data_IF_811709602304
#
_entry.id   IF_811709602304
#
_cell.length_a   1.000
_cell.length_b   1.000
_cell.length_c   1.000
_cell.angle_alpha   90.00
_cell.angle_beta   90.00
_cell.angle_gamma   90.00
#
_symmetry.space_group_name_H-M   'P 1'
#
loop_
_entity.id
_entity.type
_entity.pdbx_description
1 polymer ?
#
# COMPACT_ATOMS: atom_id res chain seq x y z
N UNK A 1 0.97 25.71 -4.54
CA UNK A 1 0.57 24.15 -4.20
C UNK A 1 0.53 23.22 -4.46
N UNK A 2 1.69 21.91 -3.55
CA UNK A 2 2.40 20.64 -3.98
C UNK A 2 0.70 20.20 -4.20
N UNK A 3 1.60 19.43 -5.77
CA UNK A 3 0.72 18.58 -6.54
C UNK A 3 0.84 17.27 -5.15
N UNK A 4 -0.21 17.02 -4.93
CA UNK A 4 -0.47 15.59 -4.25
C UNK A 4 -0.33 14.35 -5.28
N UNK A 5 0.80 13.87 -4.78
CA UNK A 5 1.27 12.71 -6.06
C UNK A 5 0.43 11.43 -5.76
N UNK A 6 0.00 11.53 -4.61
CA UNK A 6 -1.50 10.07 -4.41
C UNK A 6 -2.37 10.21 -4.94
N UNK A 7 -2.98 11.55 -4.94
CA UNK A 7 -4.33 12.13 -5.74
C UNK A 7 -4.22 11.60 -6.84
N UNK A 8 -3.07 11.88 -7.70
CA UNK A 8 -2.94 11.92 -9.02
C UNK A 8 -2.65 10.45 -9.42
N UNK A 9 -2.11 9.44 -8.90
CA UNK A 9 -2.05 8.42 -8.88
C UNK A 9 -3.28 7.40 -8.68
N UNK A 10 -3.96 7.95 -7.78
CA UNK A 10 -5.18 7.19 -7.25
C UNK A 10 -6.28 7.44 -8.19
N UNK A 11 -6.55 8.43 -8.79
CA UNK A 11 -7.15 9.04 -9.59
C UNK A 11 -6.87 8.53 -11.41
N UNK A 12 -5.86 7.91 -11.71
CA UNK A 12 -5.58 7.66 -12.89
C UNK A 12 -5.99 6.00 -12.47
N UNK A 13 -5.40 5.25 -11.46
CA UNK A 13 -6.00 3.82 -11.09
C UNK A 13 -7.59 3.78 -11.34
N UNK A 14 -8.51 4.88 -10.65
CA UNK A 14 -9.67 5.15 -11.08
C UNK A 14 -10.25 4.85 -11.95
N UNK A 15 -9.64 5.61 -13.12
CA UNK A 15 -9.86 5.76 -14.75
C UNK A 15 -9.81 4.23 -15.27
N UNK A 16 -8.74 3.52 -14.59
CA UNK A 16 -8.53 2.10 -15.37
C UNK A 16 -9.29 1.22 -14.62
N UNK A 17 -9.80 1.10 -13.76
CA UNK A 17 -10.62 0.25 -12.89
C UNK A 17 -11.91 0.94 -12.38
N UNK A 18 -12.60 1.41 -12.83
CA UNK A 18 -13.88 2.12 -12.46
C UNK A 18 -14.90 1.68 -11.99
N UNK A 19 -14.85 0.33 -11.06
CA UNK A 19 -15.08 -0.11 -9.82
C UNK A 19 -14.77 0.45 -8.43
N UNK A 20 -13.92 1.04 -8.64
CA UNK A 20 -13.08 1.58 -7.69
C UNK A 20 -13.19 3.37 -7.66
N UNK A 21 -14.16 3.78 -8.53
CA UNK A 21 -14.29 5.24 -8.52
C UNK A 21 -15.06 5.77 -7.11
N UNK A 22 -15.87 5.57 -6.85
CA UNK A 22 -16.28 6.00 -5.17
C UNK A 22 -15.54 5.94 -4.22
N UNK A 23 -14.47 4.88 -4.26
CA UNK A 23 -13.73 5.02 -3.10
C UNK A 23 -12.65 5.87 -2.96
N UNK A 24 -12.65 6.00 -1.27
CA UNK A 24 -11.55 7.36 -1.34
C UNK A 24 -10.25 6.66 -1.05
N UNK A 25 -9.10 7.50 -1.18
CA UNK A 25 -7.80 7.45 -1.42
C UNK A 25 -7.74 6.69 -0.30
N UNK A 26 -6.57 5.25 -0.68
CA UNK A 26 -6.45 4.09 0.60
C UNK A 26 -5.17 4.41 1.31
N UNK A 27 -4.78 4.06 2.35
CA UNK A 27 -3.80 4.23 3.44
C UNK A 27 -2.72 3.70 2.17
N UNK A 28 -1.67 4.58 2.33
CA UNK A 28 -0.72 4.84 1.23
C UNK A 28 1.00 4.44 2.72
N UNK A 29 1.84 3.20 1.96
CA UNK A 29 3.07 3.71 3.09
C UNK A 29 4.24 2.84 2.33
N UNK A 30 5.41 2.96 2.50
CA UNK A 30 6.77 1.93 2.08
C UNK A 30 6.80 1.07 3.05
N UNK A 31 7.03 -0.07 2.59
CA UNK A 31 7.70 -1.16 3.51
C UNK A 31 9.18 -0.79 4.15
N UNK A 32 9.15 -1.53 5.14
CA UNK A 32 10.66 -1.61 6.02
C UNK A 32 11.25 0.07 6.29
N UNK A 33 12.36 -0.23 6.93
CA UNK A 33 12.69 0.95 8.07
C UNK A 33 13.89 1.45 7.59
N UNK A 34 14.37 1.41 6.20
CA UNK A 34 15.37 2.26 5.88
C UNK A 34 14.98 2.33 4.21
N UNK A 35 15.58 3.45 3.65
CA UNK A 35 15.54 3.44 2.15
C UNK A 35 15.82 1.97 1.38
N UNK A 36 16.75 1.35 1.66
CA UNK A 36 17.15 0.52 0.16
C UNK A 36 16.16 -0.34 0.23
N UNK A 37 15.54 -1.09 1.42
CA UNK A 37 15.06 -1.73 1.26
C UNK A 37 13.14 -1.77 1.05
N UNK A 38 12.57 -0.20 1.47
CA UNK A 38 11.74 0.30 0.97
C UNK A 38 11.70 0.27 -0.56
N UNK A 39 12.29 0.42 -1.13
CA UNK A 39 12.69 1.29 -2.65
C UNK A 39 13.01 -0.30 -3.21
N UNK A 40 12.90 -1.40 -2.66
CA UNK A 40 13.65 -2.90 -2.97
C UNK A 40 12.17 -3.27 -3.40
N UNK A 41 11.33 -3.02 -1.71
CA UNK A 41 10.01 -4.02 -1.70
C UNK A 41 9.02 -3.62 -2.46
N UNK A 42 9.36 -1.99 -2.76
CA UNK A 42 8.01 -1.31 -3.68
C UNK A 42 8.34 -2.26 -4.78
N UNK A 43 9.48 -2.06 -5.46
CA UNK A 43 10.02 -3.08 -6.81
C UNK A 43 9.26 -3.67 -6.80
N UNK A 44 9.54 -4.59 -5.78
CA UNK A 44 9.38 -6.28 -5.70
C UNK A 44 7.86 -6.53 -6.14
N UNK A 45 6.95 -5.36 -5.26
CA UNK A 45 5.71 -5.37 -5.18
C UNK A 45 4.99 -5.02 -6.91
N UNK A 46 5.91 -4.23 -6.93
CA UNK A 46 5.35 -3.41 -8.43
C UNK A 46 5.26 -4.38 -9.42
N UNK A 47 6.37 -5.63 -9.71
CA UNK A 47 6.72 -6.45 -10.36
C UNK A 47 6.14 -7.85 -9.91
N UNK A 48 5.17 -7.58 -9.18
CA UNK A 48 4.29 -8.58 -8.69
C UNK A 48 5.10 -9.77 -8.11
N UNK A 49 6.35 -9.85 -7.64
CA UNK A 49 7.25 -10.61 -6.83
C UNK A 49 6.58 -10.95 -5.49
N UNK A 50 7.07 -9.78 -4.34
CA UNK A 50 6.31 -9.18 -3.41
C UNK A 50 4.86 -9.70 -2.98
N UNK A 51 4.02 -10.87 -2.86
CA UNK A 51 2.72 -10.89 -2.91
C UNK A 51 2.20 -11.68 -1.39
N UNK A 52 3.14 -11.19 -0.71
CA UNK A 52 2.77 -11.29 1.46
C UNK A 52 3.81 -10.44 1.90
N UNK A 53 3.39 -9.97 2.87
CA UNK A 53 3.86 -9.30 4.18
C UNK A 53 2.95 -9.40 5.83
N UNK A 54 4.26 -9.55 6.50
CA UNK A 54 3.49 -10.32 7.94
C UNK A 54 4.05 -9.06 8.71
N UNK A 55 2.69 -8.83 9.68
CA UNK A 55 3.13 -7.89 10.85
C UNK A 55 3.14 -8.03 11.92
N UNK A 56 3.94 -7.86 13.18
CA UNK A 56 3.83 -8.45 14.46
C UNK A 56 2.64 -8.24 14.68
N UNK A 57 2.05 -9.41 15.50
CA UNK A 57 0.77 -9.07 16.16
C UNK A 57 0.52 -8.31 17.45
N UNK A 58 1.54 -8.74 18.61
CA UNK A 58 1.96 -7.46 19.44
C UNK A 58 2.04 -6.43 19.59
N UNK A 59 2.75 -5.91 17.92
CA UNK A 59 3.04 -4.70 17.47
C UNK A 59 1.71 -3.96 17.52
N UNK A 60 0.82 -4.57 16.53
CA UNK A 60 -0.47 -4.18 16.35
C UNK A 60 -1.37 -4.13 17.17
N UNK A 61 -1.44 -4.59 18.04
CA UNK A 61 -2.03 -4.59 19.55
C UNK A 61 -1.94 -3.33 20.32
N UNK A 62 -0.47 -3.34 20.37
CA UNK A 62 0.33 -2.37 21.24
C UNK A 62 -0.25 -0.79 20.71
N UNK A 63 -0.32 -0.86 19.59
CA UNK A 63 -0.36 0.08 19.12
C UNK A 63 -2.17 0.89 18.28
N UNK A 64 -2.78 -0.30 19.04
CA UNK A 64 -4.38 -0.40 18.56
C UNK A 64 -4.43 0.07 17.46
N UNK A 65 -3.85 -0.73 16.47
CA UNK A 65 -3.92 -0.65 14.88
C UNK A 65 -4.80 -2.24 14.48
N UNK A 66 -5.40 -1.78 13.77
CA UNK A 66 -6.34 -2.40 13.22
C UNK A 66 -5.45 -3.93 12.57
N UNK A 67 -5.92 -5.03 12.68
CA UNK A 67 -5.87 -6.52 11.82
C UNK A 67 -6.11 -6.11 10.27
N UNK A 68 -5.26 -6.19 9.26
CA UNK A 68 -5.73 -6.34 8.03
C UNK A 68 -6.66 -7.17 7.30
N UNK A 69 -7.55 -6.77 6.76
CA UNK A 69 -8.97 -7.52 6.45
C UNK A 69 -8.61 -8.01 5.02
N UNK A 70 -9.53 -9.15 4.72
CA UNK A 70 -9.54 -9.45 3.14
C UNK A 70 -10.34 -8.42 2.62
N UNK A 71 -9.69 -7.57 1.76
CA UNK A 71 -10.59 -6.85 0.85
C UNK A 71 -9.48 -5.15 1.01
N UNK A 72 -9.08 -5.54 2.38
CA UNK A 72 -8.45 -3.72 2.68
C UNK A 72 -7.44 -3.48 1.11
N UNK A 73 -7.65 -2.40 0.71
CA UNK A 73 -6.29 -1.66 -0.69
C UNK A 73 -5.52 -0.61 0.25
N UNK A 74 -4.13 -0.34 -0.29
CA UNK A 74 -3.13 0.42 0.05
C UNK A 74 -2.55 0.58 -1.08
N UNK A 75 -2.13 2.04 -1.53
CA UNK A 75 -0.81 2.40 -2.06
C UNK A 75 0.43 2.27 -1.56
N UNK A 76 1.13 1.35 -2.59
CA UNK A 76 2.56 1.01 -1.62
C UNK A 76 3.09 2.47 -2.67
N UNK A 77 4.58 2.85 -1.91
CA UNK A 77 5.05 4.23 -2.28
C UNK A 77 7.16 3.17 -1.94
N UNK A 78 7.32 4.33 -2.57
CA UNK A 78 9.05 3.86 -2.44
C UNK A 78 9.41 5.05 -0.96
N UNK A 79 10.42 5.30 -0.63
CA UNK A 79 10.82 5.68 0.79
C UNK A 79 10.29 7.19 0.64
N UNK A 80 10.71 7.93 -0.71
CA UNK A 80 10.64 9.51 -1.11
C UNK A 80 9.10 9.66 -1.18
N UNK A 81 7.70 8.71 -0.95
CA UNK A 81 7.17 8.93 -0.53
C UNK A 81 6.19 8.60 -2.13
N UNK A 82 7.30 8.48 -3.41
CA UNK A 82 6.46 8.08 -4.75
C UNK A 82 5.81 6.71 -4.77
N UNK A 83 4.29 6.72 -5.40
CA UNK A 83 3.93 6.18 -5.68
C UNK A 83 3.94 4.90 -6.53
N UNK A 84 4.33 3.43 -6.35
CA UNK A 84 4.38 2.41 -7.31
C UNK A 84 3.62 1.68 -7.76
N UNK A 85 2.95 1.13 -6.70
CA UNK A 85 1.32 0.16 -6.75
C UNK A 85 0.41 0.27 -6.12
N UNK A 86 -0.76 0.09 -6.54
CA UNK A 86 -2.11 -0.19 -5.72
C UNK A 86 -2.35 -1.99 -5.62
N UNK A 87 -2.27 -2.28 -4.28
CA UNK A 87 -2.49 -3.64 -3.27
C UNK A 87 -4.03 -3.83 -3.45
N UNK A 88 -4.65 -5.11 -3.10
CA UNK A 88 -5.36 -5.80 -2.43
C UNK A 88 -5.02 -7.02 -1.55
N UNK A 89 -5.46 -6.50 -0.55
CA UNK A 89 -5.49 -8.11 0.81
C UNK A 89 -6.43 -9.06 0.19
N UNK A 90 -6.00 -10.47 -0.26
CA UNK A 90 -6.53 -11.44 -0.73
C UNK A 90 -7.20 -12.34 -0.26
N UNK A 91 -5.69 -12.62 1.21
CA UNK A 91 -5.79 -13.43 2.06
C UNK A 91 -5.45 -13.09 3.96
N UNK A 92 -6.32 -13.77 4.54
CA UNK A 92 -5.15 -13.31 5.97
C UNK A 92 -5.27 -14.40 6.64
N UNK A 93 -4.61 -14.70 7.83
CA UNK A 93 -4.08 -15.61 8.70
C UNK A 93 -3.34 -15.20 9.63
N UNK A 94 -3.73 -15.61 11.25
CA UNK A 94 -3.08 -15.40 12.15
C UNK A 94 -2.11 -16.44 12.72
#
# INVERSE_FOLDING_TARGET
>A
MLINKIEIYWREFQKEYPTYQQVAVPPYYYFCDNKKDADECAELVRRGIKQATTHSLSGLQINEEKLPTIGDLAIVTDWDGAPKAVIKTIKWSL
#
